data_IF_955364475613
#
_entry.id   IF_955364475613
#
_cell.length_a   1.000
_cell.length_b   1.000
_cell.length_c   1.000
_cell.angle_alpha   90.00
_cell.angle_beta   90.00
_cell.angle_gamma   90.00
#
_symmetry.space_group_name_H-M   'P 1'
#
loop_
_entity.id
_entity.type
_entity.pdbx_description
1 polymer ?
#
# COMPACT_ATOMS: atom_id res chain seq x y z
N UNK A 1 -1.16 -2.61 5.27
CA UNK A 1 -1.40 -3.63 5.87
C UNK A 1 -2.53 -4.05 6.72
N UNK A 2 -3.49 -4.40 6.26
CA UNK A 2 -5.18 -4.77 6.57
C UNK A 2 -5.23 -5.48 7.53
N UNK A 3 -4.58 -7.01 8.03
CA UNK A 3 -4.99 -7.50 9.27
C UNK A 3 -4.21 -7.13 10.45
N UNK A 4 -3.21 -6.60 10.03
CA UNK A 4 -2.82 -5.66 11.66
C UNK A 4 -4.00 -4.87 12.26
N UNK A 5 -4.21 -4.22 11.03
CA UNK A 5 -5.47 -2.86 11.05
C UNK A 5 -6.73 -3.97 11.80
N UNK A 6 -7.35 -5.10 11.37
CA UNK A 6 -8.69 -5.43 12.04
C UNK A 6 -8.39 -6.31 13.38
N UNK A 7 -7.00 -6.64 13.91
CA UNK A 7 -6.44 -6.99 14.73
C UNK A 7 -6.90 -6.00 15.92
N UNK A 8 -6.47 -4.49 15.46
CA UNK A 8 -6.45 -3.18 16.50
C UNK A 8 -8.13 -2.78 16.06
N UNK A 9 -8.85 -2.72 15.73
CA UNK A 9 -10.43 -2.66 16.00
C UNK A 9 -10.98 -4.27 16.75
N UNK A 10 -10.49 -5.32 16.53
CA UNK A 10 -10.94 -5.87 17.29
C UNK A 10 -11.12 -5.64 19.11
N UNK A 11 -9.24 -5.77 19.16
CA UNK A 11 -9.15 -5.03 20.49
C UNK A 11 -9.42 -3.39 21.22
N UNK A 12 -9.49 -2.83 20.27
CA UNK A 12 -10.90 -1.60 20.67
C UNK A 12 -12.36 -2.15 20.95
N UNK A 13 -12.55 -3.29 20.33
CA UNK A 13 -14.18 -3.34 20.32
C UNK A 13 -13.69 -4.37 21.80
N UNK A 14 -12.68 -4.80 22.62
CA UNK A 14 -12.75 -5.18 23.96
C UNK A 14 -12.46 -4.23 24.89
N UNK A 15 -12.01 -3.27 24.34
CA UNK A 15 -11.68 -1.86 25.29
C UNK A 15 -10.04 -2.49 25.63
N UNK A 16 -9.63 -2.68 24.94
CA UNK A 16 -7.84 -3.58 25.49
C UNK A 16 -7.13 -2.44 24.59
N UNK A 17 -7.43 -0.99 24.38
CA UNK A 17 -6.98 -0.68 23.33
C UNK A 17 -5.35 -0.05 24.00
N UNK A 18 -3.97 -0.65 23.33
CA UNK A 18 -2.88 -0.08 23.27
C UNK A 18 -2.54 0.71 23.01
N UNK A 19 -3.47 1.92 22.14
CA UNK A 19 -3.01 3.44 22.25
C UNK A 19 -4.39 4.10 21.96
N UNK A 20 -4.49 5.01 22.31
CA UNK A 20 -6.06 6.25 22.56
C UNK A 20 -6.64 6.17 20.94
N UNK A 21 -7.61 5.66 20.67
CA UNK A 21 -8.51 5.63 19.26
C UNK A 21 -7.58 5.11 18.40
N UNK A 22 -6.22 4.09 18.17
CA UNK A 22 -6.05 3.60 17.43
C UNK A 22 -6.68 2.37 16.71
N UNK A 23 -7.57 1.77 17.16
CA UNK A 23 -8.66 1.11 16.58
C UNK A 23 -9.88 1.73 15.71
N UNK A 24 -10.03 3.31 15.73
CA UNK A 24 -10.85 4.35 14.94
C UNK A 24 -10.00 4.30 13.97
N UNK A 25 -8.60 4.96 13.76
CA UNK A 25 -7.50 5.12 12.88
C UNK A 25 -7.52 3.40 11.76
N UNK A 26 -7.48 2.23 12.31
CA UNK A 26 -7.39 1.23 11.89
C UNK A 26 -9.32 0.92 11.23
N UNK A 27 -10.33 0.83 11.67
CA UNK A 27 -11.62 1.03 10.89
C UNK A 27 -11.38 2.03 9.94
N UNK A 28 -11.43 3.36 9.53
CA UNK A 28 -10.53 4.14 8.92
C UNK A 28 -10.11 3.55 7.84
N UNK A 29 -9.38 2.86 7.92
CA UNK A 29 -8.26 2.48 6.79
C UNK A 29 -8.85 0.97 5.92
N UNK A 30 -9.36 0.39 7.01
CA UNK A 30 -10.34 -1.06 5.96
C UNK A 30 -11.08 -0.47 5.55
N UNK A 31 -12.14 0.54 6.44
CA UNK A 31 -13.23 0.88 4.85
C UNK A 31 -13.31 1.66 3.94
N UNK A 32 -11.83 2.85 3.96
CA UNK A 32 -11.56 2.92 2.93
C UNK A 32 -10.67 2.55 2.09
N UNK A 33 -10.20 1.09 2.03
CA UNK A 33 -9.61 0.11 1.60
C UNK A 33 -10.89 -0.35 0.90
N UNK A 34 -12.01 -0.93 1.61
CA UNK A 34 -12.96 -1.66 0.39
C UNK A 34 -13.65 -0.72 -0.19
N UNK A 35 -13.81 0.44 -0.16
CA UNK A 35 -14.62 1.25 -0.91
C UNK A 35 -13.27 1.83 -2.51
N UNK A 36 -12.31 1.68 -1.84
CA UNK A 36 -11.14 1.79 -3.08
C UNK A 36 -11.25 0.85 -3.82
N UNK A 37 -11.23 -0.52 -3.13
CA UNK A 37 -10.96 -1.92 -3.48
C UNK A 37 -12.17 -1.95 -4.76
N UNK A 38 -13.41 -1.73 -3.82
CA UNK A 38 -14.92 -1.70 -5.07
C UNK A 38 -14.71 -0.74 -5.96
N UNK A 39 -14.11 0.62 -5.92
CA UNK A 39 -13.82 1.86 -7.19
C UNK A 39 -13.15 1.42 -7.75
N UNK A 40 -11.99 0.87 -8.07
CA UNK A 40 -10.61 0.62 -8.99
C UNK A 40 -11.49 -1.02 -9.70
N UNK A 41 -12.01 -2.04 -8.48
CA UNK A 41 -12.88 -2.99 -9.32
C UNK A 41 -13.45 -2.39 -10.42
N UNK A 42 -14.65 -1.98 -9.91
CA UNK A 42 -15.49 -1.46 -11.21
C UNK A 42 -15.31 -0.37 -12.68
N UNK A 43 -13.48 0.71 -12.14
CA UNK A 43 -13.24 0.85 -12.98
C UNK A 43 -12.04 0.33 -14.05
N UNK A 44 -11.77 -1.34 -13.34
CA UNK A 44 -10.78 -1.92 -14.21
C UNK A 44 -12.08 -2.71 -15.35
N UNK A 45 -13.35 -2.63 -14.71
CA UNK A 45 -14.54 -3.78 -15.25
C UNK A 45 -14.76 -2.57 -16.32
N UNK A 46 -14.96 -1.48 -16.34
CA UNK A 46 -15.64 -0.79 -17.36
C UNK A 46 -14.89 -0.23 -18.42
N UNK A 47 -13.56 -0.11 -17.77
CA UNK A 47 -12.13 0.07 -19.35
C UNK A 47 -11.56 -0.84 -19.90
N UNK A 48 -12.04 -2.26 -18.89
CA UNK A 48 -11.23 -3.41 -19.41
C UNK A 48 -9.98 -3.73 -18.98
N UNK A 49 -10.25 -4.75 -18.23
CA UNK A 49 -8.78 -5.36 -16.86
C UNK A 49 -7.72 -5.11 -17.66
N UNK A 50 -7.27 -5.64 -18.92
CA UNK A 50 -6.35 -5.84 -19.62
C UNK A 50 -5.61 -5.00 -20.59
N UNK A 51 -6.75 -3.30 -20.85
CA UNK A 51 -6.31 -2.57 -21.21
C UNK A 51 -5.60 -1.56 -21.09
N UNK A 52 -4.92 -1.13 -21.51
CA UNK A 52 -3.30 0.03 -21.56
C UNK A 52 -3.84 1.02 -20.50
N UNK A 53 -5.31 1.58 -21.46
CA UNK A 53 -5.58 2.73 -20.41
C UNK A 53 -5.85 2.88 -19.61
N UNK A 54 -6.74 1.58 -18.95
CA UNK A 54 -6.85 1.16 -17.65
C UNK A 54 -5.88 1.01 -16.51
N UNK A 55 -4.84 0.31 -17.05
CA UNK A 55 -3.74 0.59 -16.35
C UNK A 55 -2.91 1.89 -16.03
N UNK A 56 -2.84 2.65 -16.83
CA UNK A 56 -2.61 4.01 -16.76
C UNK A 56 -3.06 4.87 -16.25
N UNK A 57 -4.57 5.05 -16.34
CA UNK A 57 -5.63 5.31 -15.20
C UNK A 57 -5.34 4.99 -13.75
N UNK A 58 -5.55 3.79 -13.20
CA UNK A 58 -4.94 3.40 -12.33
C UNK A 58 -3.96 3.85 -11.70
N UNK A 59 -2.63 3.50 -12.24
CA UNK A 59 -1.40 3.75 -11.34
C UNK A 59 -1.30 4.95 -11.57
N UNK A 60 -1.98 5.96 -12.39
CA UNK A 60 -2.25 7.57 -12.19
C UNK A 60 -2.40 8.21 -10.96
N UNK A 61 -4.20 7.58 -11.00
CA UNK A 61 -5.14 8.10 -9.81
C UNK A 61 -4.04 7.16 -8.35
N UNK A 62 -3.57 6.39 -8.34
CA UNK A 62 -2.68 5.58 -7.40
C UNK A 62 -1.75 6.76 -6.86
N UNK A 63 -1.01 6.94 -7.95
CA UNK A 63 0.44 8.19 -7.90
C UNK A 63 0.09 9.99 -7.24
N UNK A 64 -1.09 9.83 -7.79
CA UNK A 64 -2.05 11.13 -7.79
C UNK A 64 -2.23 11.46 -6.42
N UNK A 65 -2.85 10.49 -5.72
CA UNK A 65 -3.41 10.08 -3.83
C UNK A 65 -1.81 10.18 -3.27
N UNK A 66 -0.89 9.54 -3.62
CA UNK A 66 0.36 9.64 -3.21
C UNK A 66 0.89 10.86 -3.15
N UNK A 67 1.20 11.71 -4.14
CA UNK A 67 1.43 13.24 -4.51
C UNK A 67 0.55 14.07 -3.41
N UNK A 68 -0.60 14.29 -3.18
CA UNK A 68 -2.06 14.85 -2.54
C UNK A 68 -1.27 14.72 -0.99
N UNK A 69 -0.54 13.54 -0.86
CA UNK A 69 -0.26 13.07 0.97
C UNK A 69 0.99 13.73 1.27
N UNK A 70 2.06 13.28 0.21
CA UNK A 70 3.22 13.79 0.04
C UNK A 70 3.29 15.58 0.17
N UNK A 71 2.06 16.42 -0.36
CA UNK A 71 2.42 17.93 -0.42
C UNK A 71 1.77 18.16 0.57
N UNK A 72 0.87 17.72 1.61
CA UNK A 72 0.02 17.95 2.55
C UNK A 72 1.21 17.62 3.67
N UNK A 73 1.89 16.65 3.95
CA UNK A 73 3.03 16.27 5.09
C UNK A 73 4.01 17.23 4.72
N UNK A 74 4.76 17.28 3.54
CA UNK A 74 5.64 18.49 3.64
C UNK A 74 5.41 20.21 3.85
N UNK A 75 3.95 20.40 3.35
CA UNK A 75 3.79 21.74 3.26
C UNK A 75 2.90 22.01 5.09
N UNK A 76 3.39 21.09 5.97
CA UNK A 76 3.18 21.29 7.56
C UNK A 76 2.04 21.29 7.64
N UNK A 77 0.60 21.02 6.51
CA UNK A 77 -0.34 20.79 7.14
C UNK A 77 -1.07 20.04 7.62
N UNK A 78 -0.26 18.57 7.74
CA UNK A 78 -0.72 17.29 8.04
C UNK A 78 0.39 16.93 9.24
N UNK A 79 0.68 16.80 10.21
CA UNK A 79 1.48 16.02 11.21
C UNK A 79 2.30 15.12 10.48
N UNK A 80 3.80 15.13 10.24
CA UNK A 80 4.85 14.32 9.88
C UNK A 80 4.70 13.48 10.74
N UNK A 81 5.43 11.92 10.71
CA UNK A 81 5.97 10.89 11.44
C UNK A 81 6.40 11.31 13.13
N UNK A 82 5.99 11.32 14.26
CA UNK A 82 6.17 12.02 15.63
C UNK A 82 7.11 12.16 15.50
N UNK A 83 8.44 13.39 16.31
CA UNK A 83 9.50 13.41 16.22
C UNK A 83 9.58 12.50 17.83
N UNK A 84 10.35 11.45 17.89
CA UNK A 84 10.35 10.68 19.17
C UNK A 84 9.31 10.07 20.15
N UNK A 85 9.12 8.49 20.17
CA UNK A 85 9.31 7.83 21.35
C UNK A 85 8.01 8.09 22.39
N UNK A 86 7.44 9.78 22.42
CA UNK A 86 6.71 9.84 23.46
C UNK A 86 5.18 9.65 23.41
N UNK A 87 4.78 7.99 23.12
CA UNK A 87 2.97 7.33 23.30
C UNK A 87 2.28 8.15 23.94
N UNK A 88 2.91 9.06 24.88
CA UNK A 88 1.68 9.20 26.04
C UNK A 88 0.80 10.58 26.62
N UNK A 89 1.34 11.29 25.70
CA UNK A 89 0.82 12.97 25.11
C UNK A 89 0.54 13.79 24.00
N UNK A 90 0.45 12.65 22.80
CA UNK A 90 0.17 13.19 21.93
C UNK A 90 -1.41 13.51 21.71
N UNK A 91 -2.15 14.95 21.74
CA UNK A 91 -3.10 15.14 21.45
C UNK A 91 -3.72 14.01 20.38
N UNK A 92 -4.70 13.68 19.92
CA UNK A 92 -4.97 13.28 19.13
C UNK A 92 -4.99 14.14 18.10
N UNK A 93 -4.32 14.22 17.44
CA UNK A 93 -4.50 14.99 15.69
C UNK A 93 -5.02 14.21 14.78
N UNK A 94 -6.03 14.44 14.72
CA UNK A 94 -7.01 13.59 13.69
C UNK A 94 -6.60 13.90 12.05
N UNK A 95 -5.66 15.12 12.12
CA UNK A 95 -4.59 15.24 10.94
C UNK A 95 -4.61 14.10 10.27
N UNK A 96 -3.44 13.15 10.84
CA UNK A 96 -3.21 12.00 10.65
C UNK A 96 -4.73 10.81 9.61
N UNK A 97 -5.62 10.70 9.81
CA UNK A 97 -6.90 10.77 9.16
C UNK A 97 -6.68 10.88 7.32
N UNK A 98 -6.25 12.01 7.15
CA UNK A 98 -6.12 12.15 5.47
C UNK A 98 -5.25 11.17 5.05
N UNK A 99 -4.15 11.18 5.32
CA UNK A 99 -2.77 10.08 4.67
C UNK A 99 -3.51 8.66 4.78
N UNK A 100 -4.29 8.52 5.59
CA UNK A 100 -4.41 6.76 6.30
C UNK A 100 -5.81 6.58 5.07
N UNK A 101 -6.92 7.60 5.02
CA UNK A 101 -7.91 7.49 4.07
C UNK A 101 -7.34 7.59 2.66
N UNK A 102 -6.17 8.12 2.19
CA UNK A 102 -5.60 8.62 0.77
C UNK A 102 -4.66 7.24 1.10
N UNK A 103 -3.64 6.61 0.96
CA UNK A 103 -2.83 5.60 0.98
C UNK A 103 -3.89 4.35 1.25
N UNK A 104 -4.97 4.09 1.82
CA UNK A 104 -5.68 2.91 1.93
C UNK A 104 -6.12 2.96 0.49
N UNK A 105 -6.94 3.78 -0.27
CA UNK A 105 -7.78 3.58 -1.17
C UNK A 105 -6.62 3.20 -2.37
N UNK A 106 -5.30 4.35 -2.20
CA UNK A 106 -4.15 3.57 -3.24
C UNK A 106 -3.95 2.37 -3.44
N UNK A 107 -3.69 1.89 -1.81
CA UNK A 107 -3.33 0.47 -2.25
C UNK A 107 -4.72 -0.56 -2.21
N UNK A 108 -5.30 -0.52 -2.13
CA UNK A 108 -6.60 -1.12 -2.79
C UNK A 108 -6.40 -0.93 -4.12
N UNK A 109 -6.32 -0.01 -4.91
CA UNK A 109 -6.17 0.15 -6.55
C UNK A 109 -4.84 -0.96 -6.74
N UNK A 110 -3.38 -1.17 -6.17
CA UNK A 110 -2.15 -1.70 -6.53
C UNK A 110 -2.98 -3.53 -6.30
N UNK A 111 -3.57 -3.53 -5.36
CA UNK A 111 -4.42 -5.38 -5.71
C UNK A 111 -5.25 -5.42 -6.96
N UNK A 112 -5.81 -4.56 -7.09
CA UNK A 112 -7.21 -4.67 -8.13
C UNK A 112 -6.07 -5.04 -9.47
N UNK A 113 -5.21 -3.92 -9.49
CA UNK A 113 -4.66 -4.05 -10.52
C UNK A 113 -3.57 -5.30 -10.82
N UNK A 114 -3.01 -5.83 -9.94
CA UNK A 114 -2.39 -7.42 -9.84
C UNK A 114 -3.10 -8.32 -10.27
N UNK A 115 -4.21 -8.17 -9.41
CA UNK A 115 -5.05 -9.39 -9.76
C UNK A 115 -6.03 -8.87 -11.17
N UNK A 116 -5.62 -8.19 -11.83
CA UNK A 116 -6.59 -7.84 -13.07
C UNK A 116 -5.60 -8.11 -14.00
N UNK A 117 -4.57 -8.18 -13.67
CA UNK A 117 -3.30 -8.85 -14.58
C UNK A 117 -3.15 -9.67 -14.92
N UNK A 118 -3.85 -11.08 -14.19
CA UNK A 118 -3.81 -11.71 -13.50
C UNK A 118 -2.62 -12.62 -12.67
N UNK A 119 -1.90 -12.13 -11.66
CA UNK A 119 -0.53 -12.11 -10.54
C UNK A 119 -1.55 -12.32 -9.36
N UNK A 120 -2.18 -12.99 -9.55
CA UNK A 120 -3.46 -13.52 -7.98
C UNK A 120 -2.34 -14.38 -7.08
N UNK A 121 -1.05 -14.66 -7.50
CA UNK A 121 -0.27 -15.02 -6.18
C UNK A 121 0.82 -13.96 -5.73
N UNK A 122 0.48 -12.65 -5.81
CA UNK A 122 1.58 -11.75 -5.41
C UNK A 122 0.39 -10.78 -4.74
N UNK A 123 0.06 -11.66 -3.00
CA UNK A 123 -0.89 -10.19 -2.30
C UNK A 123 -0.49 -9.48 -1.52
N UNK A 124 0.05 -8.30 -1.47
CA UNK A 124 0.45 -7.32 -1.61
C UNK A 124 0.03 -6.49 0.40
N UNK A 125 -1.31 -7.37 0.62
CA UNK A 125 -1.60 -7.13 1.72
C UNK A 125 -1.55 -7.70 3.08
N UNK A 126 -1.22 -9.32 2.70
CA UNK A 126 -1.06 -10.77 3.37
C UNK A 126 0.16 -11.13 3.02
N UNK A 127 1.38 -10.95 3.30
CA UNK A 127 2.88 -11.19 2.96
C UNK A 127 3.18 -12.32 3.20
N UNK A 128 2.84 -12.50 4.63
CA UNK A 128 2.69 -14.12 5.53
C UNK A 128 2.15 -15.25 4.87
N UNK A 129 1.18 -14.72 3.94
CA UNK A 129 0.66 -15.74 3.16
C UNK A 129 1.17 -15.95 1.86
N UNK A 130 1.58 -14.99 1.13
CA UNK A 130 2.62 -15.51 0.17
C UNK A 130 3.93 -16.19 0.77
N UNK A 131 4.05 -16.25 1.85
CA UNK A 131 5.52 -16.63 2.59
C UNK A 131 5.01 -18.17 2.78
N UNK A 132 4.16 -18.58 3.15
CA UNK A 132 3.32 -20.01 3.49
C UNK A 132 3.25 -20.44 2.16
N UNK A 133 2.18 -19.89 0.98
CA UNK A 133 2.60 -20.24 -0.48
C UNK A 133 3.71 -20.61 -0.87
N UNK A 134 4.80 -20.05 -0.87
CA UNK A 134 6.48 -19.92 -1.25
C UNK A 134 6.62 -21.37 -0.83
N UNK A 135 6.55 -21.79 0.71
CA UNK A 135 6.87 -22.89 1.78
C UNK A 135 6.09 -24.18 1.26
N UNK A 136 5.02 -24.00 0.62
CA UNK A 136 4.27 -24.77 0.45
C UNK A 136 4.00 -25.90 -1.02
N UNK A 137 4.83 -24.55 -1.80
CA UNK A 137 4.91 -25.08 -3.09
C UNK A 137 6.04 -26.32 -3.31
N UNK A 138 5.12 -27.53 -3.92
CA UNK A 138 5.83 -28.83 -4.41
C UNK A 138 7.16 -29.00 -5.09
N UNK A 139 7.05 -27.87 -5.95
CA UNK A 139 8.14 -27.06 -7.02
C UNK A 139 9.00 -26.46 -6.51
N UNK A 140 9.45 -26.13 -5.11
CA UNK A 140 10.51 -25.18 -4.43
C UNK A 140 11.87 -24.86 -5.22
N UNK A 141 12.50 -26.33 -5.12
CA UNK A 141 13.51 -26.36 -5.64
C UNK A 141 13.77 -27.05 -7.18
N UNK A 142 13.12 -26.79 -8.13
CA UNK A 142 12.75 -26.84 -9.44
C UNK A 142 13.56 -25.54 -9.89
N UNK A 143 14.53 -25.86 -10.60
CA UNK A 143 15.05 -25.11 -11.86
C UNK A 143 14.20 -23.35 -12.27
N UNK A 144 13.05 -24.19 -12.84
CA UNK A 144 12.02 -23.07 -13.07
C UNK A 144 10.54 -23.27 -13.38
N UNK A 145 10.30 -22.13 -12.50
CA UNK A 145 8.80 -22.20 -11.40
C UNK A 145 8.71 -20.33 -11.58
N UNK A 146 8.07 -19.70 -12.55
CA UNK A 146 7.96 -18.93 -12.57
C UNK A 146 7.13 -18.15 -11.38
N UNK A 147 5.90 -18.52 -11.22
CA UNK A 147 4.83 -18.65 -9.68
C UNK A 147 6.03 -18.38 -8.78
N UNK A 148 6.99 -19.47 -8.48
CA UNK A 148 7.90 -19.10 -7.38
C UNK A 148 8.44 -18.11 -7.32
N UNK A 149 9.56 -17.58 -8.77
CA UNK A 149 10.43 -16.38 -8.96
C UNK A 149 9.87 -15.40 -8.67
N UNK A 150 8.39 -15.28 -9.04
CA UNK A 150 7.29 -13.97 -8.73
C UNK A 150 6.84 -13.94 -7.31
N UNK A 151 7.02 -14.68 -6.72
CA UNK A 151 6.83 -14.59 -5.09
C UNK A 151 7.97 -14.12 -4.11
N UNK A 152 9.18 -15.17 -4.20
CA UNK A 152 10.19 -14.85 -4.29
C UNK A 152 10.58 -13.17 -4.33
N UNK A 153 10.94 -13.01 -5.43
CA UNK A 153 11.26 -11.37 -6.05
C UNK A 153 10.03 -10.49 -5.16
N UNK A 154 8.84 -10.66 -5.06
CA UNK A 154 7.60 -9.60 -4.45
C UNK A 154 7.77 -9.74 -2.76
N UNK A 155 8.20 -10.37 -2.47
CA UNK A 155 8.70 -10.67 -0.77
C UNK A 155 10.08 -9.97 -0.56
N UNK A 156 11.22 -10.13 -1.37
CA UNK A 156 12.42 -9.36 -1.31
C UNK A 156 12.26 -8.03 -1.84
N UNK A 157 11.39 -7.45 -2.47
CA UNK A 157 11.48 -6.21 -3.15
C UNK A 157 10.54 -5.53 -1.95
N UNK A 158 9.60 -5.91 -1.29
CA UNK A 158 8.92 -5.12 -0.42
C UNK A 158 9.37 -5.53 0.89
N UNK A 159 10.89 -6.40 1.65
CA UNK A 159 11.21 -6.25 2.36
C UNK A 159 12.39 -5.21 2.03
N UNK A 160 12.83 -5.46 1.08
CA UNK A 160 13.90 -3.98 0.95
C UNK A 160 13.38 -2.51 0.84
N UNK A 161 11.90 -2.46 0.12
CA UNK A 161 11.55 -1.50 0.09
C UNK A 161 10.65 -0.85 1.95
N UNK A 162 10.34 -1.85 2.76
CA UNK A 162 10.60 -1.92 3.52
C UNK A 162 11.40 -1.16 4.70
N UNK A 163 12.68 -1.65 4.65
CA UNK A 163 13.92 -1.26 5.44
C UNK A 163 14.10 -0.20 4.70
N UNK A 164 14.51 0.31 3.43
CA UNK A 164 14.83 1.19 2.55
C UNK A 164 13.59 2.79 2.71
N UNK A 165 12.46 2.37 3.45
CA UNK A 165 11.53 3.65 3.59
C UNK A 165 11.86 3.87 5.17
N UNK A 166 12.18 2.76 6.24
CA UNK A 166 12.73 2.81 7.15
C UNK A 166 14.19 3.89 7.09
N UNK A 167 14.73 3.68 6.88
CA UNK A 167 16.26 4.36 6.59
C UNK A 167 15.95 6.24 6.05
N UNK A 168 15.28 5.94 5.14
CA UNK A 168 14.82 7.14 4.70
C UNK A 168 13.95 8.22 5.26
N UNK A 169 13.05 7.60 6.27
CA UNK A 169 12.23 8.24 7.29
C UNK A 169 13.12 8.63 8.56
N UNK A 170 14.11 7.85 8.92
CA UNK A 170 15.21 7.70 9.71
C UNK A 170 16.14 9.25 9.32
N UNK A 171 16.55 9.45 7.81
CA UNK A 171 17.57 10.27 7.70
C UNK A 171 16.77 11.85 7.69
N UNK A 172 15.65 11.88 6.91
CA UNK A 172 14.69 13.09 6.48
C UNK A 172 14.19 13.32 8.05
N UNK A 173 13.87 12.67 9.24
CA UNK A 173 12.97 12.82 10.10
C UNK A 173 11.40 13.05 10.30
N UNK A 174 10.63 12.61 8.84
CA UNK A 174 9.88 12.50 8.57
C UNK A 174 9.23 11.55 6.99
N UNK A 175 8.15 11.52 6.76
CA UNK A 175 7.54 10.51 5.74
C UNK A 175 7.33 10.83 4.41
N UNK A 176 7.65 12.34 3.87
CA UNK A 176 7.27 12.99 2.60
C UNK A 176 8.75 12.54 1.86
N UNK A 177 9.50 11.82 2.11
CA UNK A 177 10.59 11.42 1.10
C UNK A 177 10.28 10.22 0.87
N UNK A 178 9.90 9.33 1.66
CA UNK A 178 9.11 8.13 1.16
C UNK A 178 7.94 7.67 0.24
N UNK A 179 7.14 8.90 0.20
CA UNK A 179 5.72 8.98 0.04
C UNK A 179 6.63 10.08 -1.56
N UNK A 180 7.42 10.83 -1.86
CA UNK A 180 7.86 11.37 -2.92
C UNK A 180 8.11 10.02 -3.69
N UNK A 181 8.94 9.09 -3.08
CA UNK A 181 9.58 7.81 -3.58
C UNK A 181 8.91 6.60 -4.33
N UNK A 182 7.79 7.02 -3.51
CA UNK A 182 6.40 5.85 -3.79
C UNK A 182 5.73 6.68 -4.75
N UNK A 183 4.93 7.65 -5.51
CA UNK A 183 4.84 8.68 -6.42
C UNK A 183 5.55 8.51 -7.34
N UNK A 184 6.78 8.38 -7.60
CA UNK A 184 7.86 8.50 -8.69
C UNK A 184 8.06 7.35 -9.08
N UNK A 185 8.09 5.89 -8.14
CA UNK A 185 7.66 5.20 -8.68
C UNK A 185 6.50 4.36 -9.49
N UNK A 186 5.51 4.69 -9.05
CA UNK A 186 4.19 4.86 -9.71
C UNK A 186 3.57 5.90 -10.85
N UNK A 187 4.27 6.75 -10.94
CA UNK A 187 4.34 7.70 -12.24
C UNK A 187 5.41 7.13 -13.08
N UNK A 188 6.15 6.38 -12.61
CA UNK A 188 6.87 5.79 -13.87
C UNK A 188 6.43 4.50 -14.31
N UNK A 189 5.28 3.67 -13.55
CA UNK A 189 4.88 2.70 -14.16
C UNK A 189 3.61 2.73 -15.07
N UNK A 190 3.71 3.73 -14.56
CA UNK A 190 2.31 4.37 -15.52
C UNK A 190 2.42 5.19 -16.91
N UNK A 191 3.70 6.05 -17.37
CA UNK A 191 4.73 6.37 -18.04
C UNK A 191 4.96 5.06 -18.78
N UNK A 192 5.70 4.12 -18.12
CA UNK A 192 6.47 2.69 -19.21
C UNK A 192 5.25 2.38 -19.84
N UNK A 193 3.40 2.41 -19.29
CA UNK A 193 2.26 2.06 -19.99
C UNK A 193 2.15 2.60 -21.02
N UNK A 194 2.15 4.23 -20.91
CA UNK A 194 1.78 5.35 -22.34
C UNK A 194 3.16 4.49 -23.48
N UNK A 195 3.94 4.26 -22.73
CA UNK A 195 5.05 4.35 -23.91
C UNK A 195 5.28 2.61 -24.36
N UNK A 196 4.58 1.71 -23.81
CA UNK A 196 4.78 0.51 -24.44
C UNK A 196 4.01 0.07 -25.54
N UNK A 197 4.68 -0.74 -26.62
CA UNK A 197 4.16 -1.00 -28.12
C UNK A 197 3.63 -2.36 -27.70
N UNK A 198 2.65 -2.21 -28.68
CA UNK A 198 1.93 -3.74 -28.78
C UNK A 198 3.22 -4.70 -29.67
N UNK A 199 3.55 -5.79 -29.07
CA UNK A 199 4.79 -6.93 -29.35
C UNK A 199 3.45 -7.97 -29.57
#
# INVERSE_FOLDING_TARGET
MQTGNTIFVGLGASNQNPRPYGWARSLTSIGCFVIGSFFFARLHRLLGAKQRLTLIVSFFLQALMIVITAGLVQGGVIAGAPPGGSLHNAETQWTHEVPIVLLSIQSAGQIVASRSLGFNEIPTVVITSLLCDLMSDPKLFLLRNEKRDRRVVAFVLTLVGAIAGGWITKATGNIYGVLWLGAAIKLSISAAWVFWTKV
#
